data_IF_138710578382
#
_entry.id   IF_138710578382
#
_cell.length_a   1.000
_cell.length_b   1.000
_cell.length_c   1.000
_cell.angle_alpha   90.00
_cell.angle_beta   90.00
_cell.angle_gamma   90.00
#
_symmetry.space_group_name_H-M   'P 1'
#
loop_
_entity.id
_entity.type
_entity.pdbx_description
1 polymer ?
#
# COMPACT_ATOMS: atom_id res chain seq x y z
N UNK A 1 10.97 19.56 -12.53
CA UNK A 1 9.69 19.10 -11.47
C UNK A 1 8.89 18.03 -12.52
N UNK A 2 9.13 16.28 -12.51
CA UNK A 2 7.91 15.68 -12.82
C UNK A 2 6.75 16.29 -12.52
N UNK A 3 6.06 16.34 -13.83
CA UNK A 3 4.27 16.97 -13.74
C UNK A 3 3.57 15.77 -13.16
N UNK A 4 2.72 15.65 -12.07
CA UNK A 4 2.63 14.80 -11.26
C UNK A 4 1.22 14.14 -12.15
N UNK A 5 0.48 13.17 -12.24
CA UNK A 5 -0.53 12.64 -12.93
C UNK A 5 -1.54 13.03 -12.03
N UNK A 6 -2.08 14.09 -12.58
CA UNK A 6 -4.10 14.24 -11.56
C UNK A 6 -4.67 12.91 -11.79
N UNK A 7 -5.09 12.30 -12.61
CA UNK A 7 -5.75 11.46 -12.46
C UNK A 7 -5.34 10.17 -11.73
N UNK A 8 -4.16 9.81 -11.69
CA UNK A 8 -4.00 8.91 -10.85
C UNK A 8 -4.03 9.16 -9.11
N UNK A 9 -3.79 10.74 -9.21
CA UNK A 9 -4.34 10.95 -7.52
C UNK A 9 -5.48 11.47 -7.27
N UNK A 10 -6.70 11.50 -8.49
CA UNK A 10 -7.72 11.65 -8.24
C UNK A 10 -8.31 10.23 -8.04
N UNK A 11 -7.71 8.78 -9.12
CA UNK A 11 -7.80 7.26 -8.97
C UNK A 11 -7.58 6.95 -7.57
N UNK A 12 -6.39 7.26 -6.72
CA UNK A 12 -5.94 7.16 -5.47
C UNK A 12 -6.94 7.30 -4.35
N UNK A 13 -6.97 9.01 -4.96
CA UNK A 13 -8.48 9.64 -3.73
C UNK A 13 -9.45 8.85 -3.68
N UNK A 14 -10.15 8.54 -4.64
CA UNK A 14 -11.62 7.22 -4.83
C UNK A 14 -11.36 6.11 -3.78
N UNK A 15 -10.11 5.44 -4.06
CA UNK A 15 -9.47 4.49 -3.84
C UNK A 15 -10.05 4.37 -2.01
N UNK A 16 -9.20 5.28 -1.42
CA UNK A 16 -9.06 5.68 -0.03
C UNK A 16 -10.52 5.93 0.87
N UNK A 17 -12.01 6.83 -0.48
CA UNK A 17 -12.84 6.35 -0.03
C UNK A 17 -13.30 4.79 -0.34
N UNK A 18 -13.32 4.01 -1.06
CA UNK A 18 -13.34 3.13 -1.05
C UNK A 18 -13.00 2.03 0.19
N UNK A 19 -12.03 2.20 0.56
CA UNK A 19 -11.12 1.54 2.02
C UNK A 19 -12.43 2.30 2.76
N UNK A 20 -12.82 3.31 2.92
CA UNK A 20 -13.51 3.81 4.38
C UNK A 20 -15.30 3.25 4.12
N UNK A 21 -15.53 2.73 2.57
CA UNK A 21 -16.98 2.24 2.60
C UNK A 21 -16.83 0.81 2.84
N UNK A 22 -15.52 0.15 2.57
CA UNK A 22 -15.43 -0.99 2.62
C UNK A 22 -15.06 -1.38 4.27
N UNK A 23 -14.85 -0.44 5.03
CA UNK A 23 -14.93 -0.80 6.68
C UNK A 23 -16.72 -0.44 7.10
N UNK A 24 -17.11 -0.03 6.48
CA UNK A 24 -18.99 0.64 6.62
C UNK A 24 -19.84 -0.68 7.08
N UNK A 25 -20.64 -0.42 7.53
CA UNK A 25 -21.93 -1.52 7.63
C UNK A 25 -22.51 -2.23 6.44
N UNK A 26 -21.93 -1.93 5.29
CA UNK A 26 -22.37 -2.28 4.15
C UNK A 26 -21.72 -3.86 3.84
N UNK A 27 -23.77 -4.44 3.54
CA UNK A 27 -23.38 -6.15 3.20
C UNK A 27 -24.01 -6.05 1.82
N UNK A 28 -23.84 -7.39 1.41
CA UNK A 28 -23.87 -7.81 0.18
C UNK A 28 -22.98 -7.98 -1.00
N UNK A 29 -23.51 -7.97 -2.18
CA UNK A 29 -22.98 -8.12 -3.31
C UNK A 29 -21.64 -6.55 -3.09
N UNK A 30 -22.44 -5.25 -2.65
CA UNK A 30 -21.76 -4.52 -3.21
C UNK A 30 -20.38 -4.14 -2.33
N UNK A 31 -20.03 -4.62 -0.91
CA UNK A 31 -19.50 -4.70 -0.13
C UNK A 31 -18.59 -5.87 -0.70
N UNK A 32 -18.95 -6.87 -1.09
CA UNK A 32 -17.92 -7.91 -1.87
C UNK A 32 -16.97 -7.31 -3.03
N UNK A 33 -17.80 -6.35 -3.95
CA UNK A 33 -17.11 -6.08 -4.89
C UNK A 33 -16.55 -5.21 -4.52
N UNK A 34 -16.53 -4.14 -3.61
CA UNK A 34 -15.10 -2.88 -3.15
C UNK A 34 -14.71 -3.29 -2.57
N UNK A 35 -14.50 -4.49 -1.51
CA UNK A 35 -13.40 -5.33 -1.14
C UNK A 35 -12.59 -6.40 -1.89
N UNK A 36 -12.87 -6.87 -3.24
CA UNK A 36 -12.07 -7.84 -4.21
C UNK A 36 -10.79 -6.54 -4.72
N UNK A 37 -11.19 -5.24 -5.12
CA UNK A 37 -9.91 -4.41 -5.61
C UNK A 37 -9.46 -3.69 -5.44
N UNK A 38 -9.57 -3.24 -4.33
CA UNK A 38 -9.96 -1.73 -3.92
C UNK A 38 -8.01 -1.22 -3.83
N UNK A 39 -7.97 -2.42 -2.74
CA UNK A 39 -6.61 -2.33 -2.11
C UNK A 39 -5.37 -2.63 -3.77
N UNK A 40 -5.90 -4.21 -4.46
CA UNK A 40 -4.97 -4.06 -5.76
C UNK A 40 -4.65 -3.24 -6.76
N UNK A 41 -5.98 -2.23 -6.76
CA UNK A 41 -5.95 -0.99 -7.63
C UNK A 41 -5.38 0.12 -7.04
N UNK A 42 -5.27 -0.07 -5.68
CA UNK A 42 -4.46 1.27 -4.83
C UNK A 42 -2.82 0.98 -5.04
N UNK A 43 -2.37 -0.29 -5.12
CA UNK A 43 -0.97 -1.00 -4.61
C UNK A 43 -0.49 -0.79 -6.28
N UNK A 44 -0.76 -1.00 -7.43
CA UNK A 44 -0.73 -1.14 -8.37
C UNK A 44 -0.61 0.40 -9.22
N UNK A 45 -1.86 1.31 -8.73
CA UNK A 45 -1.09 2.80 -8.90
C UNK A 45 -0.50 3.15 -8.61
N UNK A 46 0.32 3.20 -7.00
CA UNK A 46 1.20 3.28 -6.21
C UNK A 46 2.44 3.32 -7.18
N UNK A 47 2.25 1.56 -8.01
CA UNK A 47 3.24 1.45 -8.59
C UNK A 47 3.43 1.85 -9.68
N UNK A 48 2.75 2.26 -10.40
CA UNK A 48 3.15 3.63 -11.67
C UNK A 48 3.52 5.10 -11.19
N UNK A 49 3.56 5.29 -10.30
CA UNK A 49 4.08 6.05 -9.38
C UNK A 49 5.22 6.26 -8.60
N UNK A 50 5.87 5.13 -8.25
CA UNK A 50 6.90 5.08 -7.77
C UNK A 50 8.20 5.39 -8.60
N UNK A 51 9.52 5.63 -7.94
CA UNK A 51 10.20 6.39 -8.47
C UNK A 51 11.73 5.54 -8.29
N UNK A 52 12.43 4.34 -8.59
CA UNK A 52 13.31 3.17 -8.62
C UNK A 52 14.79 3.99 -8.37
N UNK A 53 14.90 4.85 -8.77
CA UNK A 53 16.09 5.49 -9.75
C UNK A 53 17.06 6.59 -9.20
N UNK A 54 16.00 6.72 -7.75
CA UNK A 54 16.92 7.59 -6.42
C UNK A 54 17.98 6.57 -5.79
N UNK A 55 18.46 7.11 -4.98
CA UNK A 55 19.78 7.00 -3.84
C UNK A 55 18.82 5.95 -2.60
N UNK A 56 19.13 5.33 -2.57
CA UNK A 56 18.51 4.07 -1.01
C UNK A 56 18.32 5.43 -0.09
N UNK A 57 18.90 6.10 0.51
CA UNK A 57 18.89 6.70 1.67
C UNK A 57 17.47 7.68 1.56
N UNK A 58 17.77 8.43 0.25
CA UNK A 58 16.48 9.17 0.05
C UNK A 58 14.98 8.33 -0.89
N UNK A 59 15.40 7.44 -1.25
CA UNK A 59 14.10 6.43 -1.36
C UNK A 59 13.74 6.30 -0.17
N UNK A 60 14.15 5.97 0.66
CA UNK A 60 13.53 5.52 2.17
C UNK A 60 12.99 6.30 2.76
N UNK A 61 13.52 7.64 3.45
CA UNK A 61 13.35 8.96 3.79
C UNK A 61 12.32 9.63 2.89
N UNK A 62 11.97 9.58 2.13
CA UNK A 62 10.44 9.94 1.42
C UNK A 62 9.58 9.40 1.55
N UNK A 63 9.37 7.96 1.57
CA UNK A 63 8.56 6.72 2.01
C UNK A 63 8.30 7.25 3.34
N UNK A 64 9.22 7.00 4.14
CA UNK A 64 8.92 7.06 5.54
C UNK A 64 8.15 8.76 6.10
N UNK A 65 8.87 9.42 5.43
CA UNK A 65 8.03 11.14 5.30
C UNK A 65 6.59 11.05 5.24
N UNK A 66 6.14 10.00 3.94
CA UNK A 66 4.76 10.44 3.23
C UNK A 66 4.07 9.43 3.06
N UNK A 67 4.05 8.51 4.44
CA UNK A 67 3.85 7.03 4.71
C UNK A 67 3.35 6.58 5.88
N UNK A 68 4.79 6.69 6.51
CA UNK A 68 4.63 6.27 7.92
C UNK A 68 4.44 7.54 8.99
N UNK A 69 4.67 8.36 8.55
CA UNK A 69 4.53 10.06 9.45
C UNK A 69 3.04 9.89 9.09
N UNK A 70 2.53 10.08 7.93
CA UNK A 70 1.31 10.48 8.13
C UNK A 70 0.28 9.11 9.12
N UNK A 71 0.75 7.91 8.74
CA UNK A 71 0.29 6.62 9.35
C UNK A 71 0.08 7.25 11.36
N UNK A 72 1.40 7.25 11.65
CA UNK A 72 1.78 7.29 13.10
C UNK A 72 1.05 8.57 13.60
N UNK A 73 0.73 9.61 12.86
CA UNK A 73 -0.66 10.75 13.29
C UNK A 73 -1.55 10.41 13.36
N UNK A 74 -2.01 9.76 12.07
CA UNK A 74 -3.27 9.27 12.15
C UNK A 74 -4.11 7.91 13.08
N UNK A 75 -2.60 7.31 13.27
CA UNK A 75 -3.46 6.26 14.45
C UNK A 75 -3.13 6.99 15.77
N UNK A 76 -2.39 7.91 16.51
CA UNK A 76 -2.78 8.37 17.76
C UNK A 76 -3.83 9.25 17.56
N UNK A 77 -4.27 9.93 16.68
CA UNK A 77 -5.65 11.05 16.42
C UNK A 77 -6.78 9.79 17.01
N UNK A 78 -6.83 8.57 16.25
CA UNK A 78 -7.41 7.65 16.33
C UNK A 78 -7.51 6.78 17.88
N UNK A 79 -6.62 6.80 18.35
CA UNK A 79 -6.39 6.42 19.69
C UNK A 79 -6.75 7.60 20.73
N UNK A 80 -6.71 8.77 20.47
CA UNK A 80 -7.21 9.79 21.21
C UNK A 80 -8.38 9.47 21.48
N UNK A 81 -9.44 9.77 19.76
CA UNK A 81 -10.49 9.16 19.94
C UNK A 81 -11.47 8.32 20.56
N UNK A 82 -11.05 7.01 20.41
CA UNK A 82 -11.28 6.13 21.01
C UNK A 82 -11.10 6.26 22.63
N UNK A 83 -10.02 7.18 23.39
CA UNK A 83 -10.05 7.73 24.62
C UNK A 83 -11.22 8.43 25.33
N UNK A 84 -11.15 9.43 23.88
CA UNK A 84 -12.99 10.43 24.34
C UNK A 84 -13.82 9.40 24.39
N UNK A 85 -13.99 8.82 23.60
CA UNK A 85 -15.40 7.97 23.35
C UNK A 85 -15.35 6.85 25.14
N UNK A 86 -14.25 6.19 25.71
CA UNK A 86 -14.39 5.80 26.83
C UNK A 86 -14.87 6.22 28.03
N UNK A 87 -14.55 7.84 28.03
CA UNK A 87 -14.71 8.86 29.07
C UNK A 87 -16.26 9.24 28.78
N UNK A 88 -16.65 9.61 27.62
CA UNK A 88 -17.58 10.42 27.37
C UNK A 88 -18.98 9.33 27.64
N UNK A 89 -18.52 8.44 26.56
CA UNK A 89 -20.35 7.75 26.49
C UNK A 89 -20.69 6.28 27.49
N UNK A 90 -19.45 6.22 27.91
CA UNK A 90 -19.25 5.21 29.30
C UNK A 90 -19.24 4.13 28.37
N UNK A 91 -19.54 2.62 28.88
CA UNK A 91 -19.40 1.04 28.47
C UNK A 91 -18.46 0.77 27.48
N UNK A 92 -17.66 1.14 27.08
CA UNK A 92 -16.33 0.68 26.15
C UNK A 92 -15.30 0.32 27.01
N UNK A 93 -14.75 -0.71 26.71
CA UNK A 93 -13.20 -0.99 27.03
C UNK A 93 -12.29 -0.14 26.67
N UNK A 94 -11.36 0.61 27.16
CA UNK A 94 -10.24 1.60 26.61
C UNK A 94 -9.00 0.63 27.83
N UNK A 95 -8.37 0.08 26.63
CA UNK A 95 -6.76 -0.29 26.99
C UNK A 95 -5.86 0.19 25.98
N UNK A 96 -4.85 1.22 26.90
CA UNK A 96 -3.72 1.45 26.30
C UNK A 96 -2.78 0.78 25.79
N UNK A 97 -2.49 0.10 26.30
CA UNK A 97 -1.53 -1.21 25.70
C UNK A 97 -1.42 -2.21 24.76
N UNK A 98 -3.16 -2.26 24.40
CA UNK A 98 -3.22 -2.85 23.10
C UNK A 98 -3.77 -2.16 22.19
N UNK A 99 -3.99 -0.89 22.43
CA UNK A 99 -3.96 0.18 21.69
C UNK A 99 -2.49 1.03 20.86
N UNK A 100 -1.52 0.95 21.92
CA UNK A 100 -0.03 1.02 21.11
C UNK A 100 0.26 -0.07 20.82
N UNK A 101 0.08 -1.46 21.34
CA UNK A 101 0.37 -2.60 20.00
C UNK A 101 -0.20 -3.22 19.03
N UNK A 102 -1.57 -1.74 18.69
CA UNK A 102 -2.31 -2.32 17.75
C UNK A 102 -1.64 -1.03 16.37
N UNK A 103 -0.79 -0.09 16.94
CA UNK A 103 -0.40 1.07 15.92
C UNK A 103 1.37 0.41 15.43
N UNK A 104 1.90 -0.69 16.35
CA UNK A 104 3.20 -1.22 16.04
C UNK A 104 2.78 -2.48 14.98
N UNK A 105 1.70 -3.14 15.27
CA UNK A 105 1.52 -4.45 14.96
C UNK A 105 -0.02 -3.96 14.47
N UNK A 106 -0.52 -3.77 13.16
CA UNK A 106 -1.68 -3.41 12.71
C UNK A 106 -2.20 -4.96 11.76
N UNK A 107 -2.81 -5.79 12.87
CA UNK A 107 -3.69 -6.71 12.61
C UNK A 107 -4.90 -6.69 11.77
N UNK A 108 -4.76 -6.97 10.24
CA UNK A 108 -5.84 -6.69 9.42
C UNK A 108 -7.01 -7.87 10.11
N UNK A 109 -8.79 -7.12 10.15
CA UNK A 109 -9.98 -8.00 10.57
C UNK A 109 -9.87 -8.44 12.16
N UNK A 110 -9.03 -7.36 13.02
CA UNK A 110 -9.61 -7.58 14.57
C UNK A 110 -10.51 -6.12 14.80
N UNK A 111 -11.89 -6.38 14.83
CA UNK A 111 -12.46 -5.58 15.18
C UNK A 111 -11.90 -4.81 16.71
N UNK A 112 -10.97 -5.33 17.48
CA UNK A 112 -10.92 -4.44 18.84
C UNK A 112 -9.94 -3.52 18.28
N UNK A 113 -9.09 -3.20 17.12
CA UNK A 113 -7.82 -2.43 16.98
C UNK A 113 -8.06 -1.33 17.03
N UNK A 114 -7.23 -0.16 17.68
CA UNK A 114 -7.53 1.19 17.65
C UNK A 114 -7.73 2.01 16.60
N UNK A 115 -6.64 1.12 15.22
CA UNK A 115 -6.23 1.71 13.99
C UNK A 115 -6.59 1.08 12.71
N UNK A 116 -8.56 1.33 12.76
CA UNK A 116 -9.45 0.92 12.00
C UNK A 116 -8.92 1.11 10.66
N UNK A 117 -8.55 0.02 9.30
CA UNK A 117 -8.46 0.62 7.99
C UNK A 117 -6.76 1.25 7.54
N UNK A 118 -5.92 1.79 8.39
CA UNK A 118 -4.58 2.38 8.07
C UNK A 118 -3.78 1.37 7.39
N UNK A 119 -3.61 -0.10 7.85
CA UNK A 119 -2.98 -0.83 7.89
C UNK A 119 -2.27 -1.15 6.22
N UNK A 120 -2.86 -0.41 5.22
CA UNK A 120 -2.43 -0.36 3.92
C UNK A 120 -1.16 0.51 4.10
N UNK A 121 -1.14 1.90 4.91
CA UNK A 121 0.25 2.66 4.56
C UNK A 121 1.45 2.32 4.55
N UNK A 122 1.34 1.45 6.12
CA UNK A 122 2.81 0.47 6.52
C UNK A 122 2.75 -0.57 5.92
N UNK A 123 2.19 -1.29 5.54
CA UNK A 123 2.24 -2.28 3.93
C UNK A 123 2.60 -1.85 2.88
N UNK A 124 2.63 -0.65 2.41
CA UNK A 124 2.68 0.01 0.90
C UNK A 124 4.00 0.14 1.80
N UNK A 125 4.68 0.96 2.58
CA UNK A 125 6.26 1.69 2.76
C UNK A 125 6.98 -0.19 2.81
N UNK A 126 6.49 -1.04 3.78
CA UNK A 126 7.25 -2.32 3.20
C UNK A 126 7.28 -2.58 1.87
N UNK A 127 6.44 -2.54 0.92
CA UNK A 127 5.94 -2.98 -0.73
C UNK A 127 7.18 -2.54 -1.13
N UNK A 128 6.97 -1.13 -1.06
CA UNK A 128 7.68 0.23 -1.62
C UNK A 128 9.55 -0.84 -1.44
N UNK A 129 10.08 -0.76 -0.28
CA UNK A 129 11.02 -1.20 0.06
C UNK A 129 11.51 -2.62 -0.31
N UNK A 130 10.60 -3.76 -0.35
CA UNK A 130 10.77 -4.88 -1.49
C UNK A 130 10.88 -4.27 -2.72
N UNK A 131 10.21 -4.00 -3.38
CA UNK A 131 10.29 -3.57 -4.41
C UNK A 131 11.60 -3.25 -5.03
N UNK A 132 11.81 -2.35 -4.08
CA UNK A 132 13.62 -1.15 -4.36
C UNK A 132 14.50 -2.40 -4.48
N UNK A 133 14.29 -3.38 -3.26
CA UNK A 133 15.38 -4.55 -3.42
C UNK A 133 14.97 -5.24 -4.40
N UNK A 134 14.08 -5.57 -4.56
CA UNK A 134 13.96 -6.76 -5.69
C UNK A 134 15.03 -6.38 -7.05
N UNK A 135 14.51 -4.97 -7.72
CA UNK A 135 14.20 -4.40 -8.93
C UNK A 135 15.67 -4.09 -8.88
N UNK A 136 16.63 -3.77 -7.51
CA UNK A 136 17.87 -3.89 -7.58
C UNK A 136 18.65 -5.21 -7.86
N UNK A 137 18.14 -6.35 -7.59
CA UNK A 137 18.74 -7.94 -7.40
C UNK A 137 18.19 -7.70 -8.64
N UNK A 138 17.10 -7.84 -9.46
CA UNK A 138 16.54 -7.99 -10.83
C UNK A 138 17.40 -7.56 -11.67
N UNK A 139 18.10 -6.76 -11.83
CA UNK A 139 19.46 -5.71 -12.58
C UNK A 139 20.70 -6.70 -12.62
N UNK A 140 21.06 -6.94 -11.58
CA UNK A 140 22.04 -7.84 -11.27
C UNK A 140 22.09 -9.11 -11.71
N UNK A 141 21.22 -9.99 -10.86
CA UNK A 141 20.97 -11.43 -10.85
C UNK A 141 19.36 -11.76 -10.75
N UNK A 142 18.80 -11.84 -12.04
CA UNK A 142 17.15 -12.24 -11.97
C UNK A 142 16.80 -13.11 -11.64
N UNK A 143 17.38 -14.91 -11.63
CA UNK A 143 17.07 -15.64 -10.50
C UNK A 143 17.12 -15.55 -9.40
N UNK A 144 18.04 -15.00 -8.48
CA UNK A 144 18.65 -14.76 -7.39
C UNK A 144 17.13 -13.98 -6.75
N UNK A 145 16.38 -12.63 -7.80
CA UNK A 145 15.33 -11.55 -7.31
C UNK A 145 14.14 -12.70 -7.33
N UNK A 146 14.08 -13.26 -8.50
CA UNK A 146 13.16 -14.44 -8.02
C UNK A 146 12.85 -15.31 -7.07
N UNK A 147 14.23 -16.01 -6.70
CA UNK A 147 13.89 -16.65 -5.41
C UNK A 147 13.43 -16.34 -4.15
N UNK A 148 14.36 -15.31 -4.74
CA UNK A 148 14.14 -14.39 -2.71
C UNK A 148 12.46 -13.43 -2.54
N UNK A 149 11.84 -13.63 -3.93
CA UNK A 149 11.00 -13.20 -3.83
C UNK A 149 9.73 -14.55 -2.95
N UNK A 150 10.07 -15.78 -3.74
CA UNK A 150 9.07 -17.16 -3.59
C UNK A 150 9.66 -17.31 -2.42
N UNK A 151 10.61 -16.94 -1.79
CA UNK A 151 10.95 -17.77 -0.28
C UNK A 151 10.25 -16.85 0.45
N UNK A 152 10.31 -15.22 0.21
CA UNK A 152 9.95 -14.13 1.12
C UNK A 152 7.87 -14.27 1.59
N UNK A 153 7.79 -14.73 -0.10
CA UNK A 153 6.08 -14.95 0.08
C UNK A 153 5.94 -16.72 0.94
N UNK A 154 6.58 -17.65 0.34
CA UNK A 154 6.71 -18.87 1.43
C UNK A 154 6.57 -18.59 2.86
N UNK A 155 7.50 -17.46 3.22
CA UNK A 155 7.94 -17.10 4.72
C UNK A 155 6.63 -16.43 5.57
N UNK A 156 6.04 -15.78 4.73
CA UNK A 156 4.72 -15.03 5.03
C UNK A 156 3.65 -15.75 4.93
N UNK A 157 3.45 -16.49 4.23
CA UNK A 157 2.07 -18.01 4.23
C UNK A 157 2.34 -18.56 5.67
N UNK A 158 3.45 -19.18 5.39
CA UNK A 158 3.76 -20.33 6.49
C UNK A 158 3.83 -19.30 8.09
N UNK A 159 4.63 -17.83 8.13
CA UNK A 159 3.71 -17.63 9.22
C UNK A 159 2.55 -17.15 9.74
N UNK A 160 1.79 -16.93 8.63
CA UNK A 160 0.30 -17.00 8.84
C UNK A 160 -0.48 -18.17 9.11
N UNK A 161 -0.01 -19.09 8.51
CA UNK A 161 -0.68 -20.66 9.33
C UNK A 161 -0.13 -20.94 10.40
N UNK A 162 1.34 -20.52 11.00
CA UNK A 162 1.71 -20.78 12.34
C UNK A 162 0.59 -20.24 13.58
N UNK A 163 0.36 -18.70 12.98
CA UNK A 163 0.01 -17.69 14.04
C UNK A 163 -1.30 -17.65 13.93
N UNK A 164 -1.96 -18.17 12.86
CA UNK A 164 -3.32 -17.36 12.56
C UNK A 164 -3.73 -16.19 12.33
N UNK A 165 -2.61 -15.24 12.46
CA UNK A 165 -2.87 -13.60 12.51
C UNK A 165 -3.03 -13.43 10.99
N UNK A 166 -3.86 -12.80 10.66
CA UNK A 166 -4.39 -12.03 9.26
C UNK A 166 -3.02 -10.42 9.14
N UNK A 167 -1.94 -10.70 9.49
CA UNK A 167 -1.26 -9.20 9.75
C UNK A 167 -0.68 -8.83 8.15
N UNK A 168 -0.06 -7.04 8.45
CA UNK A 168 0.69 -6.80 7.02
C UNK A 168 1.42 -7.95 6.31
N UNK A 169 2.15 -8.99 6.91
CA UNK A 169 2.79 -9.86 6.34
C UNK A 169 2.43 -10.71 5.83
N UNK A 170 1.03 -11.38 5.70
CA UNK A 170 0.26 -12.19 5.03
C UNK A 170 -0.42 -11.16 3.82
N UNK A 171 -0.46 -10.20 3.67
CA UNK A 171 -0.73 -9.40 2.11
C UNK A 171 0.36 -8.33 1.75
N UNK A 172 1.71 -8.57 2.69
CA UNK A 172 2.62 -8.18 2.04
C UNK A 172 3.09 -8.84 0.65
N UNK A 173 3.00 -10.21 0.16
CA UNK A 173 3.35 -10.56 -1.12
C UNK A 173 2.88 -10.07 -2.13
N UNK A 174 1.34 -10.01 -1.87
CA UNK A 174 0.19 -9.73 -2.90
C UNK A 174 0.48 -7.78 -3.12
N UNK A 175 0.62 -7.34 -2.70
CA UNK A 175 0.87 -5.47 -2.42
C UNK A 175 2.33 -5.69 -3.14
N UNK A 176 3.49 -6.32 -2.73
CA UNK A 176 4.54 -6.25 -3.65
C UNK A 176 3.86 -6.67 -5.37
N UNK A 177 3.42 -7.69 -5.43
CA UNK A 177 3.17 -8.14 -6.77
C UNK A 177 2.17 -7.11 -7.58
N UNK A 178 1.40 -6.61 -7.23
CA UNK A 178 0.46 -5.28 -7.56
C UNK A 178 1.37 -4.19 -8.02
N UNK A 179 2.23 -3.94 -6.95
CA UNK A 179 3.40 -2.64 -7.21
C UNK A 179 4.22 -3.13 -8.32
N UNK A 180 4.81 -4.66 -8.42
CA UNK A 180 5.47 -4.72 -9.59
C UNK A 180 4.46 -4.31 -10.85
N UNK A 181 3.98 -4.96 -10.74
CA UNK A 181 2.71 -4.57 -12.01
C UNK A 181 2.78 -3.70 -12.52
N UNK A 182 2.55 -2.28 -11.54
CA UNK A 182 2.47 -1.37 -11.91
C UNK A 182 4.14 -0.60 -12.21
N UNK A 183 5.07 -1.03 -11.55
CA UNK A 183 6.68 -0.59 -12.55
C UNK A 183 7.02 -1.22 -13.97
N UNK A 184 6.12 -2.53 -13.82
CA UNK A 184 6.33 -3.03 -15.25
C UNK A 184 5.30 -2.24 -16.39
N UNK A 185 4.33 -1.83 -15.87
CA UNK A 185 3.21 -1.02 -16.48
C UNK A 185 3.53 0.31 -16.95
N UNK A 186 4.53 0.97 -16.12
CA UNK A 186 4.73 2.36 -16.58
C UNK A 186 5.83 2.30 -17.37
N UNK A 187 6.84 1.49 -17.47
CA UNK A 187 8.21 1.62 -18.26
C UNK A 187 7.14 1.38 -19.99
N UNK A 188 5.88 0.86 -19.75
CA UNK A 188 5.39 0.22 -20.92
C UNK A 188 4.37 1.71 -21.38
N UNK A 189 4.38 2.16 -20.33
CA UNK A 189 3.06 3.52 -20.52
C UNK A 189 4.05 4.55 -21.22
N UNK A 190 4.85 4.94 -20.48
CA UNK A 190 5.96 6.03 -20.98
C UNK A 190 6.58 5.71 -22.42
N UNK A 191 6.87 4.67 -22.99
CA UNK A 191 7.57 4.12 -24.58
C UNK A 191 6.16 4.23 -25.22
N UNK A 192 4.67 4.29 -24.94
CA UNK A 192 3.28 3.88 -26.04
C UNK A 192 3.58 5.77 -26.02
N UNK A 193 3.31 6.47 -25.06
CA UNK A 193 3.75 8.17 -25.01
C UNK A 193 4.86 8.52 -26.17
N UNK A 194 5.90 8.08 -25.94
CA UNK A 194 7.03 8.63 -26.77
C UNK A 194 6.09 8.60 -27.94
N UNK A 195 6.33 7.10 -28.54
CA UNK A 195 5.82 6.75 -30.02
C UNK A 195 4.46 7.53 -30.37
N UNK A 196 3.16 8.03 -29.77
CA UNK A 196 2.31 8.71 -30.03
C UNK A 196 2.46 10.25 -30.38
N UNK A 197 3.72 10.76 -29.43
CA UNK A 197 4.34 11.63 -29.56
C UNK A 197 5.01 11.83 -31.01
N UNK A 198 5.68 10.91 -31.26
CA UNK A 198 6.20 11.16 -32.25
C UNK A 198 5.66 10.56 -33.56
N UNK A 199 4.45 10.17 -33.88
CA UNK A 199 3.54 10.41 -34.66
C UNK A 199 2.96 11.32 -34.85
N UNK A 200 2.81 12.06 -33.58
CA UNK A 200 2.78 13.44 -33.96
C UNK A 200 3.08 14.32 -34.79
N UNK A 201 4.49 14.38 -34.09
CA UNK A 201 5.40 15.15 -34.73
C UNK A 201 5.36 15.04 -36.23
N UNK A 202 5.46 13.80 -36.96
CA UNK A 202 5.68 13.36 -37.93
C UNK A 202 4.44 13.43 -38.74
N UNK A 203 3.29 13.25 -38.47
CA UNK A 203 2.17 13.97 -38.81
C UNK A 203 1.87 15.08 -39.25
N UNK A 204 2.36 15.90 -37.78
CA UNK A 204 2.40 17.71 -38.31
C UNK A 204 3.47 18.29 -38.88
N UNK A 205 4.50 17.90 -39.68
CA UNK A 205 5.04 18.16 -40.49
C UNK A 205 4.93 17.59 -42.04
N UNK A 206 4.18 17.04 -42.11
CA UNK A 206 3.31 16.57 -43.91
C UNK A 206 2.20 17.80 -43.94
#
# INVERSE_FOLDING_TARGET
MSKRIEWIDIAKGILIVLVVLGHSEISGVAASVINSFHMAAFFFLAGLTIKLNENKNLFIVKRLKGLIMPYIVLAFIFLGYQFMKYKIIGGYKFDLKSGLFSIFIPVSGRISTTVYGLWFLPCLFLANIAVYGLEYLYRSKKQLALFSYIIGSAGCIIFYEITGVASILSILPFAVLWLLCGVKVKGKLDTIKLYSTQIIIVMGIL
#
